data_IF_184130033251
#
_entry.id   IF_184130033251
#
_cell.length_a   1.000
_cell.length_b   1.000
_cell.length_c   1.000
_cell.angle_alpha   90.00
_cell.angle_beta   90.00
_cell.angle_gamma   90.00
#
_symmetry.space_group_name_H-M   'P 1'
#
loop_
_entity.id
_entity.type
_entity.pdbx_description
1 polymer ?
#
# COMPACT_ATOMS: atom_id res chain seq x y z
N UNK A 1 4.27 45.50 24.35
CA UNK A 1 5.59 45.02 23.86
C UNK A 1 5.41 43.29 24.42
N UNK A 2 6.22 42.35 23.41
CA UNK A 2 5.77 40.99 23.28
C UNK A 2 6.44 40.34 24.13
N UNK A 3 5.92 39.27 24.98
CA UNK A 3 6.85 38.49 25.55
C UNK A 3 6.29 37.05 25.11
N UNK A 4 7.64 36.18 24.32
CA UNK A 4 7.07 35.04 23.51
C UNK A 4 6.14 34.28 24.54
N UNK A 5 5.32 33.31 24.34
CA UNK A 5 4.90 31.97 24.40
C UNK A 5 6.22 30.75 23.87
N UNK A 6 6.91 30.89 24.30
CA UNK A 6 7.86 29.36 24.07
C UNK A 6 6.72 28.28 24.23
N UNK A 7 6.16 27.53 23.23
CA UNK A 7 5.52 26.19 22.92
C UNK A 7 6.98 25.44 23.19
N UNK A 8 6.64 24.42 23.75
CA UNK A 8 7.40 23.23 23.86
C UNK A 8 7.36 22.86 22.54
N UNK A 9 8.42 22.51 21.46
CA UNK A 9 8.66 21.99 20.18
C UNK A 9 8.67 20.89 20.31
N UNK A 10 7.81 20.15 19.83
CA UNK A 10 7.28 18.48 20.48
C UNK A 10 8.48 17.92 19.66
N UNK A 11 8.66 17.26 20.88
CA UNK A 11 10.30 16.26 20.91
C UNK A 11 10.15 14.97 19.44
N UNK A 12 10.77 15.06 18.44
CA UNK A 12 10.43 14.12 17.55
C UNK A 12 11.30 12.82 17.95
N UNK A 13 10.60 12.29 18.25
CA UNK A 13 10.95 10.66 18.73
C UNK A 13 11.65 10.06 18.01
N UNK A 14 12.61 10.08 17.69
CA UNK A 14 13.42 8.94 16.66
C UNK A 14 13.40 7.90 17.27
N UNK A 15 13.28 6.40 16.08
CA UNK A 15 12.96 5.40 16.66
C UNK A 15 14.25 4.70 16.98
N UNK A 16 14.57 3.96 18.35
CA UNK A 16 15.89 3.35 18.14
C UNK A 16 16.10 1.82 17.06
N UNK A 17 17.36 2.00 16.99
CA UNK A 17 17.59 0.74 15.99
C UNK A 17 16.85 -0.63 16.28
N UNK A 18 16.15 -1.24 17.51
CA UNK A 18 15.10 -2.09 17.60
C UNK A 18 14.12 -2.12 16.93
N UNK A 19 13.58 -0.65 17.47
CA UNK A 19 12.36 -0.23 16.98
C UNK A 19 11.95 0.51 15.39
N UNK A 20 13.02 0.65 14.77
CA UNK A 20 12.94 0.59 13.72
C UNK A 20 12.63 -0.57 12.87
N UNK A 21 13.53 -1.61 13.16
CA UNK A 21 12.67 -3.23 12.88
C UNK A 21 12.07 -3.86 13.07
N UNK A 22 11.63 -3.36 14.14
CA UNK A 22 10.56 -3.98 14.49
C UNK A 22 9.32 -3.40 13.52
N UNK A 23 8.98 -1.83 13.43
CA UNK A 23 8.12 -1.26 12.85
C UNK A 23 8.49 -1.95 11.42
N UNK A 24 9.41 -2.35 10.77
CA UNK A 24 9.59 -2.62 9.28
C UNK A 24 9.01 -4.15 8.73
N UNK A 25 9.22 -5.06 10.27
CA UNK A 25 8.75 -6.22 10.09
C UNK A 25 7.19 -6.33 10.25
N UNK A 26 6.45 -5.22 11.16
CA UNK A 26 4.74 -5.07 11.05
C UNK A 26 4.83 -4.90 9.51
N UNK A 27 5.28 -3.98 9.11
CA UNK A 27 4.65 -2.61 7.93
C UNK A 27 5.45 -4.22 6.49
N UNK A 28 6.21 -4.87 6.86
CA UNK A 28 6.18 -5.77 6.17
C UNK A 28 5.30 -7.23 5.98
N UNK A 29 4.88 -7.76 7.33
CA UNK A 29 4.17 -8.47 7.10
C UNK A 29 2.39 -7.88 6.34
N UNK A 30 2.16 -6.69 7.15
CA UNK A 30 1.06 -6.02 6.22
C UNK A 30 1.08 -5.91 4.78
N UNK A 31 2.48 -5.33 4.44
CA UNK A 31 2.34 -5.48 2.89
C UNK A 31 2.07 -6.50 2.53
N UNK A 32 2.61 -7.52 2.66
CA UNK A 32 2.66 -8.87 2.25
C UNK A 32 1.17 -9.36 2.31
N UNK A 33 0.43 -9.45 3.20
CA UNK A 33 -0.62 -9.45 3.53
C UNK A 33 -1.82 -8.79 2.36
N UNK A 34 -1.62 -7.60 2.40
CA UNK A 34 -2.18 -6.84 1.31
C UNK A 34 -1.94 -7.66 -0.10
N UNK A 35 -0.62 -7.54 -0.17
CA UNK A 35 -0.16 -8.11 -1.81
C UNK A 35 -1.06 -9.28 -1.94
N UNK A 36 -0.98 -10.65 -0.73
CA UNK A 36 -2.13 -11.96 -0.72
C UNK A 36 -3.57 -11.55 -1.11
N UNK A 37 -3.86 -10.70 -0.53
CA UNK A 37 -5.41 -10.08 -0.80
C UNK A 37 -5.42 -9.55 -2.42
N UNK A 38 -4.78 -8.67 -2.77
CA UNK A 38 -5.19 -8.27 -3.78
C UNK A 38 -4.99 -9.21 -5.05
N UNK A 39 -3.81 -10.07 -4.79
CA UNK A 39 -4.14 -11.05 -5.60
C UNK A 39 -5.26 -12.25 -5.91
N UNK A 40 -5.68 -11.97 -4.80
CA UNK A 40 -7.39 -13.46 -4.80
C UNK A 40 -7.98 -12.25 -5.22
N UNK A 41 -8.59 -11.03 -5.16
CA UNK A 41 -9.21 -10.16 -5.49
C UNK A 41 -8.86 -9.98 -6.59
N UNK A 42 -8.14 -9.76 -7.57
CA UNK A 42 -7.73 -10.06 -8.91
C UNK A 42 -8.62 -10.98 -9.91
N UNK A 43 -8.03 -12.04 -9.41
CA UNK A 43 -8.43 -13.46 -9.42
C UNK A 43 -10.17 -13.51 -9.37
N UNK A 44 -10.99 -12.91 -8.57
CA UNK A 44 -12.25 -13.00 -8.29
C UNK A 44 -13.14 -11.94 -9.21
N UNK A 45 -11.95 -10.84 -9.55
CA UNK A 45 -12.51 -10.22 -10.38
C UNK A 45 -12.68 -10.33 -12.15
N UNK A 46 -11.58 -11.08 -12.09
CA UNK A 46 -11.48 -11.82 -13.42
C UNK A 46 -11.84 -13.02 -13.33
N UNK A 47 -12.69 -13.57 -12.62
CA UNK A 47 -13.71 -14.62 -12.48
C UNK A 47 -15.57 -14.02 -12.95
N UNK A 48 -15.42 -13.34 -11.92
CA UNK A 48 -16.92 -12.38 -12.17
C UNK A 48 -16.85 -11.75 -13.80
N UNK A 49 -16.45 -10.94 -14.00
CA UNK A 49 -15.71 -10.71 -15.68
C UNK A 49 -16.16 -11.87 -16.49
N UNK A 50 -15.46 -13.06 -16.18
CA UNK A 50 -16.04 -13.97 -17.15
C UNK A 50 -17.47 -14.88 -16.86
N UNK A 51 -17.66 -15.19 -15.67
CA UNK A 51 -18.61 -15.76 -15.39
C UNK A 51 -20.40 -15.18 -15.48
N UNK A 52 -20.06 -13.76 -14.69
CA UNK A 52 -20.87 -13.03 -14.02
C UNK A 52 -21.10 -11.54 -14.54
N UNK A 53 -20.88 -11.26 -15.61
CA UNK A 53 -20.75 -9.83 -16.01
C UNK A 53 -21.53 -9.13 -15.93
N UNK A 54 -22.31 -9.19 -14.55
CA UNK A 54 -23.11 -7.42 -13.82
C UNK A 54 -21.92 -6.75 -13.47
N UNK A 55 -23.01 -5.24 -14.56
CA UNK A 55 -21.83 -4.17 -14.29
C UNK A 55 -21.86 -3.91 -12.56
N UNK A 56 -22.49 -4.07 -12.18
CA UNK A 56 -22.68 -3.49 -10.33
C UNK A 56 -21.98 -4.48 -9.74
N UNK A 57 -21.92 -5.65 -10.02
CA UNK A 57 -21.45 -6.68 -9.61
C UNK A 57 -19.50 -6.36 -9.89
N UNK A 58 -19.35 -6.79 -11.12
CA UNK A 58 -17.82 -6.11 -10.92
C UNK A 58 -17.60 -5.07 -10.44
N UNK A 59 -18.12 -3.79 -10.89
CA UNK A 59 -17.60 -2.34 -9.70
C UNK A 59 -18.03 -2.42 -8.23
N UNK A 60 -18.80 -3.45 -7.53
CA UNK A 60 -18.29 -3.92 -6.21
C UNK A 60 -17.39 -4.41 -6.07
N UNK A 61 -16.77 -4.96 -6.61
CA UNK A 61 -15.12 -5.61 -6.43
C UNK A 61 -14.31 -4.85 -6.90
N UNK A 62 -14.10 -4.57 -8.06
CA UNK A 62 -13.28 -3.10 -8.27
C UNK A 62 -13.03 -2.21 -7.45
N UNK A 63 -14.13 -1.58 -6.85
CA UNK A 63 -13.95 -0.71 -5.56
C UNK A 63 -13.46 -1.32 -4.09
N UNK A 64 -13.50 -2.62 -3.80
CA UNK A 64 -12.69 -3.58 -2.65
C UNK A 64 -11.08 -3.60 -2.93
N UNK A 65 -11.13 -3.86 -4.59
CA UNK A 65 -9.65 -4.29 -4.89
C UNK A 65 -9.00 -2.79 -4.93
N UNK A 66 -9.71 -1.75 -5.44
CA UNK A 66 -8.99 -0.81 -5.55
C UNK A 66 -8.46 0.10 -3.99
N UNK A 67 -9.53 0.04 -2.85
CA UNK A 67 -9.32 0.24 -1.63
C UNK A 67 -8.17 -0.54 -1.06
N UNK A 68 -8.00 -2.15 -1.49
CA UNK A 68 -6.85 -2.56 -1.08
C UNK A 68 -5.56 -2.06 -1.78
N UNK A 69 -5.32 -1.96 -2.66
CA UNK A 69 -4.65 -1.09 -3.40
C UNK A 69 -4.14 -0.22 -3.37
N UNK A 70 -4.98 1.20 -2.75
CA UNK A 70 -4.73 2.38 -2.18
C UNK A 70 -3.68 1.96 -0.76
N UNK A 71 -4.07 0.87 -0.17
CA UNK A 71 -4.17 0.57 1.29
C UNK A 71 -2.49 -0.08 1.46
N UNK A 72 -2.04 -0.91 0.14
CA UNK A 72 -0.81 -1.36 -0.08
C UNK A 72 0.09 0.18 -0.44
N UNK A 73 -0.28 0.54 -1.34
CA UNK A 73 0.47 2.13 -1.63
C UNK A 73 1.05 2.48 -0.53
N UNK A 74 -0.19 3.09 0.49
CA UNK A 74 0.61 3.53 2.08
C UNK A 74 1.28 2.85 2.48
N UNK A 75 1.08 1.47 2.94
CA UNK A 75 2.02 0.83 3.21
C UNK A 75 3.38 0.40 3.03
N UNK A 76 3.88 0.37 1.70
CA UNK A 76 4.84 0.56 0.76
C UNK A 76 5.72 2.03 1.03
N UNK A 77 4.84 3.10 1.16
CA UNK A 77 5.54 4.81 1.67
C UNK A 77 6.33 4.41 2.64
N UNK A 78 5.54 4.04 3.96
CA UNK A 78 5.98 3.50 5.16
C UNK A 78 6.87 2.82 5.52
N UNK A 79 6.66 2.08 4.64
CA UNK A 79 8.04 0.61 4.55
C UNK A 79 9.46 1.69 4.03
N UNK A 80 9.08 2.23 2.49
CA UNK A 80 10.48 3.05 2.23
C UNK A 80 10.67 4.28 3.03
N UNK A 81 9.79 4.72 3.48
CA UNK A 81 10.43 6.21 4.53
C UNK A 81 11.12 5.19 5.51
N UNK A 82 10.83 3.79 6.12
CA UNK A 82 11.43 3.22 7.29
C UNK A 82 13.19 3.05 6.79
N UNK A 83 13.16 1.94 5.74
CA UNK A 83 14.38 1.77 4.68
C UNK A 83 15.08 2.83 4.38
N UNK A 84 14.71 3.98 4.08
CA UNK A 84 15.53 5.00 4.00
C UNK A 84 16.99 5.38 4.87
N UNK A 85 15.84 5.46 6.09
CA UNK A 85 16.68 5.38 7.81
C UNK A 85 17.68 4.20 8.01
N UNK A 86 17.37 2.99 7.32
CA UNK A 86 18.09 1.91 7.16
C UNK A 86 18.87 1.52 6.17
N UNK A 87 19.02 2.65 5.15
CA UNK A 87 19.88 2.51 3.88
C UNK A 87 20.00 1.55 3.14
N UNK A 88 18.67 0.82 3.11
CA UNK A 88 18.10 0.14 2.59
C UNK A 88 17.53 0.18 1.05
N UNK A 89 18.04 -0.27 0.03
CA UNK A 89 17.27 0.11 -1.76
C UNK A 89 16.69 -0.71 -1.99
N UNK A 90 17.30 -2.62 -1.66
CA UNK A 90 16.88 -3.33 -2.67
C UNK A 90 15.57 -3.42 -2.79
N UNK A 91 14.37 -3.12 -2.06
CA UNK A 91 12.84 -3.39 -1.84
C UNK A 91 11.94 -2.71 -2.66
N UNK A 92 12.77 -1.62 -3.17
CA UNK A 92 11.60 -0.35 -4.51
C UNK A 92 11.56 -1.35 -5.42
N UNK A 93 12.63 -2.21 -6.09
CA UNK A 93 12.27 -2.53 -7.18
C UNK A 93 11.59 -3.47 -7.35
N UNK A 94 11.90 -4.33 -6.29
CA UNK A 94 10.71 -5.78 -6.20
C UNK A 94 9.14 -5.18 -5.74
N UNK A 95 8.94 -4.01 -5.15
CA UNK A 95 7.84 -3.52 -4.98
C UNK A 95 7.18 -3.12 -6.36
N UNK A 96 8.19 -1.90 -7.18
CA UNK A 96 7.85 -1.85 -8.22
C UNK A 96 7.50 -3.04 -9.57
N UNK A 97 8.05 -4.22 -9.57
CA UNK A 97 7.63 -4.63 -10.52
C UNK A 97 6.42 -5.62 -10.18
N UNK A 98 5.71 -5.88 -8.65
CA UNK A 98 4.62 -6.28 -8.63
C UNK A 98 3.96 -5.24 -8.50
N UNK A 99 3.95 -4.03 -8.64
CA UNK A 99 2.71 -3.33 -8.45
C UNK A 99 2.32 -2.74 -9.95
N UNK A 100 3.11 -3.30 -11.03
CA UNK A 100 2.85 -3.23 -12.27
C UNK A 100 2.08 -4.17 -12.70
N UNK A 101 1.92 -5.41 -12.00
CA UNK A 101 0.80 -6.21 -12.33
C UNK A 101 -0.61 -5.30 -11.59
N UNK A 102 -1.06 -4.89 -10.55
CA UNK A 102 -2.01 -4.60 -10.25
C UNK A 102 -2.35 -3.19 -11.35
N UNK A 103 -1.54 -2.30 -11.05
CA UNK A 103 -1.75 -1.11 -12.45
C UNK A 103 -2.26 -1.60 -13.55
N UNK A 104 -2.37 -2.73 -14.37
CA UNK A 104 -2.41 -3.22 -15.11
C UNK A 104 -4.38 -3.83 -15.25
N UNK A 105 -4.59 -4.27 -14.23
CA UNK A 105 -5.95 -4.56 -13.86
C UNK A 105 -6.60 -3.10 -13.54
N UNK A 106 -6.37 -2.00 -13.34
CA UNK A 106 -6.64 -0.75 -12.89
C UNK A 106 -6.88 -0.04 -14.26
N UNK A 107 -5.88 -0.09 -15.05
CA UNK A 107 -5.89 0.20 -16.43
C UNK A 107 -6.98 -0.30 -17.21
N UNK A 108 -6.95 -2.12 -16.91
CA UNK A 108 -8.06 -2.67 -18.03
C UNK A 108 -9.40 -2.30 -18.09
N UNK A 109 -9.79 -2.02 -16.36
CA UNK A 109 -11.00 -1.43 -15.49
C UNK A 109 -11.56 -0.44 -16.64
N UNK A 110 -10.71 0.87 -16.57
CA UNK A 110 -10.72 2.22 -16.64
C UNK A 110 -10.85 1.95 -18.20
N UNK A 111 -10.45 1.18 -19.20
CA UNK A 111 -10.65 1.14 -20.28
C UNK A 111 -11.77 0.36 -21.05
N UNK A 112 -12.80 -0.39 -19.99
CA UNK A 112 -13.58 -1.68 -20.57
C UNK A 112 -14.80 -1.12 -19.60
N UNK A 113 -15.02 -0.53 -18.74
CA UNK A 113 -16.47 -0.01 -18.06
C UNK A 113 -16.45 1.73 -18.34
#
# INVERSE_FOLDING_TARGET
MSGADDDPEPRQRTLTEKGLRYELDVRDKERRHLIHNLNNLSTSLSDTLKYEPNPEAVKSRYTIWLSAYEQLLSVQEKVQGLLVLETAKHDHELFERQSVDFLTVEQWFISTC
#
